data_IF_875366007625
#
_entry.id   IF_875366007625
#
_cell.length_a   1.000
_cell.length_b   1.000
_cell.length_c   1.000
_cell.angle_alpha   90.00
_cell.angle_beta   90.00
_cell.angle_gamma   90.00
#
_symmetry.space_group_name_H-M   'P 1'
#
loop_
_entity.id
_entity.type
_entity.pdbx_description
1 polymer ?
#
# COMPACT_ATOMS: atom_id res chain seq x y z
N UNK A 1 10.71 6.15 32.25
CA UNK A 1 9.43 6.52 30.69
C UNK A 1 10.26 6.53 30.05
N UNK A 2 10.93 5.93 29.32
CA UNK A 2 12.25 6.16 28.29
C UNK A 2 11.46 6.54 27.06
N UNK A 3 11.87 7.33 26.64
CA UNK A 3 11.38 7.76 24.98
C UNK A 3 11.85 6.64 24.05
N UNK A 4 12.03 5.66 23.63
CA UNK A 4 12.95 4.49 22.68
C UNK A 4 12.39 5.79 21.46
N UNK A 5 13.45 6.67 21.27
CA UNK A 5 13.48 7.32 19.98
C UNK A 5 13.55 5.90 18.81
N UNK A 6 13.07 5.84 18.13
CA UNK A 6 13.50 5.23 16.93
C UNK A 6 14.30 5.75 15.92
N UNK A 7 15.73 4.86 15.57
CA UNK A 7 16.88 5.45 15.22
C UNK A 7 16.45 6.34 14.11
N UNK A 8 16.94 7.73 14.13
CA UNK A 8 17.39 8.49 12.67
C UNK A 8 18.26 7.89 11.92
N UNK A 9 17.69 8.26 9.79
CA UNK A 9 18.36 7.92 9.13
C UNK A 9 19.51 7.08 8.21
N UNK A 10 18.61 5.45 8.98
CA UNK A 10 19.11 4.57 7.99
C UNK A 10 17.78 4.16 7.06
N UNK A 11 18.53 3.85 5.61
CA UNK A 11 17.68 3.85 4.46
C UNK A 11 16.93 2.35 4.91
N UNK A 12 15.66 2.34 4.38
CA UNK A 12 14.94 1.31 4.76
C UNK A 12 15.46 0.01 3.95
N UNK A 13 15.29 -1.16 4.87
CA UNK A 13 16.29 -2.48 4.50
C UNK A 13 14.99 -2.89 4.00
N UNK A 14 15.20 -4.42 2.66
CA UNK A 14 14.28 -5.07 2.23
C UNK A 14 14.63 -6.56 2.23
N UNK A 15 13.31 -7.68 2.53
CA UNK A 15 13.46 -9.06 2.32
C UNK A 15 12.98 -9.19 0.54
N UNK A 16 13.64 -10.18 -0.13
CA UNK A 16 13.40 -10.22 -1.59
C UNK A 16 12.90 -11.54 -1.78
N UNK A 17 12.29 -11.43 -2.62
CA UNK A 17 11.04 -12.41 -3.24
C UNK A 17 9.54 -12.58 -3.35
N UNK A 18 9.15 -12.35 -4.36
CA UNK A 18 8.04 -12.35 -4.94
C UNK A 18 7.00 -13.66 -4.62
N UNK A 19 6.03 -13.09 -3.77
CA UNK A 19 5.11 -14.16 -2.57
C UNK A 19 5.77 -15.16 -2.26
N UNK A 20 6.85 -14.72 -1.30
CA UNK A 20 7.72 -15.63 -0.22
C UNK A 20 6.74 -15.24 0.86
N UNK A 21 6.93 -16.43 1.89
CA UNK A 21 6.36 -16.43 3.58
C UNK A 21 7.05 -15.49 4.20
N UNK A 22 7.66 -14.47 4.21
CA UNK A 22 8.19 -13.59 5.15
C UNK A 22 8.34 -13.66 6.89
N UNK A 23 8.78 -13.58 7.63
CA UNK A 23 9.14 -13.00 8.67
C UNK A 23 10.07 -12.10 9.23
N UNK A 24 9.67 -11.08 9.96
CA UNK A 24 10.26 -9.97 9.98
C UNK A 24 9.80 -9.04 11.65
N UNK A 25 10.80 -8.93 12.15
CA UNK A 25 11.13 -8.38 13.58
C UNK A 25 11.19 -7.11 13.99
N UNK A 26 10.79 -6.11 14.27
CA UNK A 26 11.58 -5.15 14.33
C UNK A 26 12.33 -5.11 16.30
N UNK A 27 11.97 -5.33 17.08
CA UNK A 27 12.46 -6.09 18.46
C UNK A 27 12.61 -7.66 18.44
N UNK A 28 13.89 -8.17 19.22
CA UNK A 28 14.26 -9.47 18.98
C UNK A 28 13.21 -10.51 19.65
N UNK A 29 13.18 -11.55 18.89
CA UNK A 29 12.06 -12.45 19.56
C UNK A 29 10.56 -11.47 19.80
N UNK A 30 10.11 -10.84 19.21
CA UNK A 30 8.55 -10.38 19.08
C UNK A 30 8.03 -11.46 18.21
N UNK A 31 8.31 -12.23 17.36
CA UNK A 31 7.53 -13.15 16.66
C UNK A 31 7.13 -14.46 17.81
N UNK A 32 5.65 -14.64 17.96
CA UNK A 32 5.39 -15.82 18.22
C UNK A 32 6.53 -17.20 17.92
N UNK A 33 7.07 -18.19 18.96
CA UNK A 33 7.58 -18.99 18.28
C UNK A 33 6.56 -20.20 18.08
N UNK A 34 6.82 -20.95 16.68
CA UNK A 34 6.25 -22.39 16.56
C UNK A 34 4.41 -22.30 16.46
N UNK A 35 4.01 -20.81 16.64
CA UNK A 35 2.26 -20.86 16.64
C UNK A 35 2.33 -19.28 16.25
N UNK A 36 0.69 -18.75 15.99
CA UNK A 36 0.39 -17.14 15.84
C UNK A 36 -0.27 -16.60 16.66
N UNK A 37 -0.99 -17.46 17.44
CA UNK A 37 -2.13 -17.15 18.52
C UNK A 37 -1.69 -17.53 19.85
N UNK A 38 -0.49 -17.03 20.59
CA UNK A 38 -0.25 -17.48 21.92
C UNK A 38 -1.14 -16.39 23.02
N UNK A 39 -1.26 -16.98 24.29
CA UNK A 39 -2.16 -16.64 25.40
C UNK A 39 -1.29 -15.23 25.79
N UNK A 40 -0.40 -14.98 25.85
CA UNK A 40 0.57 -13.94 25.99
C UNK A 40 1.70 -14.01 24.72
N UNK A 41 1.30 -12.72 23.59
CA UNK A 41 2.51 -12.56 22.52
C UNK A 41 3.79 -11.92 23.69
N UNK A 42 4.70 -11.66 22.88
CA UNK A 42 6.29 -11.30 23.37
C UNK A 42 5.83 -9.43 23.41
N UNK A 43 6.28 -9.22 24.29
CA UNK A 43 6.25 -7.82 24.30
C UNK A 43 5.17 -7.35 25.04
N UNK A 44 3.89 -8.19 25.48
CA UNK A 44 2.88 -7.78 25.35
C UNK A 44 1.87 -7.29 24.05
N UNK A 45 2.17 -7.26 23.04
CA UNK A 45 1.44 -7.07 21.68
C UNK A 45 0.23 -7.80 21.45
N UNK A 46 -0.29 -7.37 20.72
CA UNK A 46 -1.82 -7.79 20.08
C UNK A 46 -1.36 -8.73 18.72
N UNK A 47 -1.49 -10.28 18.59
CA UNK A 47 -1.54 -10.87 17.61
C UNK A 47 -3.07 -10.78 16.27
N UNK A 48 -2.61 -9.81 15.45
CA UNK A 48 -3.66 -9.78 14.53
C UNK A 48 -3.81 -10.14 12.98
N UNK A 49 -4.79 -11.05 12.40
CA UNK A 49 -4.19 -11.52 10.96
C UNK A 49 -5.03 -10.62 10.25
N UNK A 50 -4.35 -10.26 9.00
CA UNK A 50 -4.37 -9.25 7.97
C UNK A 50 -4.93 -10.34 6.62
N UNK A 51 -5.68 -10.39 6.31
CA UNK A 51 -6.59 -11.40 5.34
C UNK A 51 -6.84 -11.05 4.13
N UNK A 52 -5.93 -11.33 3.00
CA UNK A 52 -5.98 -10.31 1.84
C UNK A 52 -6.69 -10.76 0.71
N UNK A 53 -6.84 -12.75 0.95
CA UNK A 53 -8.10 -13.74 0.33
C UNK A 53 -8.46 -14.60 1.38
N UNK A 54 -9.93 -15.02 0.63
CA UNK A 54 -10.80 -16.13 1.35
C UNK A 54 -9.82 -16.92 1.96
N UNK A 55 -10.14 -17.55 3.42
CA UNK A 55 -9.84 -18.54 3.83
C UNK A 55 -9.23 -19.90 3.24
N UNK A 56 -10.23 -20.03 2.22
CA UNK A 56 -10.51 -21.57 1.74
C UNK A 56 -9.50 -21.33 -0.11
N UNK A 57 -9.00 -20.27 -0.24
CA UNK A 57 -8.20 -19.85 -1.45
C UNK A 57 -7.34 -20.89 -1.39
N UNK A 58 -6.45 -21.51 -2.47
CA UNK A 58 -5.91 -22.55 -2.95
C UNK A 58 -4.27 -22.29 -2.43
N UNK A 59 -3.44 -22.74 -1.60
CA UNK A 59 -1.88 -22.61 -1.44
C UNK A 59 -1.36 -21.64 -1.64
N UNK A 60 -1.04 -21.95 -3.05
CA UNK A 60 -0.37 -20.40 -3.90
C UNK A 60 -1.31 -19.27 -4.15
N UNK A 61 -2.52 -19.26 -4.16
CA UNK A 61 -3.35 -18.09 -4.43
C UNK A 61 -3.73 -17.49 -2.63
N UNK A 62 -3.54 -18.10 -1.85
CA UNK A 62 -3.81 -17.69 -0.17
C UNK A 62 -2.89 -16.34 -0.24
N UNK A 63 -3.62 -15.16 0.42
CA UNK A 63 -2.27 -14.62 0.91
C UNK A 63 -3.55 -13.78 2.65
N UNK A 64 -1.82 -14.04 3.40
CA UNK A 64 -2.13 -13.77 5.18
C UNK A 64 -1.19 -13.28 5.27
N UNK A 65 -0.97 -11.92 6.05
CA UNK A 65 -0.28 -11.92 7.73
C UNK A 65 -0.79 -12.21 8.89
N UNK A 66 0.29 -11.80 9.40
CA UNK A 66 0.51 -11.91 11.42
C UNK A 66 1.11 -10.83 11.60
N UNK A 67 0.51 -9.73 12.18
CA UNK A 67 0.78 -8.49 12.79
C UNK A 67 0.59 -8.61 14.08
N UNK A 68 2.19 -8.20 15.02
CA UNK A 68 2.03 -8.09 16.35
C UNK A 68 2.29 -6.70 16.69
N UNK A 69 1.21 -6.34 17.08
CA UNK A 69 1.00 -4.75 16.81
C UNK A 69 1.02 -3.80 18.46
N UNK A 70 1.00 -2.75 18.77
CA UNK A 70 1.02 -2.29 20.34
C UNK A 70 -0.44 -2.25 20.70
N UNK A 71 -1.45 -1.70 19.87
CA UNK A 71 -2.58 -1.37 19.53
C UNK A 71 -3.81 -2.68 18.40
N UNK A 72 -4.25 -3.18 18.93
CA UNK A 72 -5.55 -3.59 17.86
C UNK A 72 -5.77 -2.71 16.71
N UNK A 73 -6.28 -3.00 15.69
CA UNK A 73 -6.92 -2.12 14.25
C UNK A 73 -8.45 -1.54 14.49
N UNK A 74 -8.68 -2.23 15.61
CA UNK A 74 -9.87 -1.95 15.26
C UNK A 74 -10.51 -1.10 16.73
N UNK A 75 -9.26 -0.55 17.32
CA UNK A 75 -9.59 0.31 18.30
C UNK A 75 -9.27 1.90 17.64
N UNK A 76 -10.56 2.30 17.02
CA UNK A 76 -10.64 3.28 16.08
C UNK A 76 -12.69 4.24 16.69
N UNK A 77 -12.56 5.43 16.27
CA UNK A 77 -14.05 5.79 16.12
C UNK A 77 -14.64 5.41 15.31
N UNK A 78 -16.08 5.59 14.83
CA UNK A 78 -16.62 5.48 13.87
C UNK A 78 -16.51 6.52 12.82
N UNK A 79 -16.47 5.63 11.52
CA UNK A 79 -16.08 6.28 10.33
C UNK A 79 -16.70 7.59 9.97
N UNK A 80 -16.33 8.65 9.85
CA UNK A 80 -17.07 9.79 9.13
C UNK A 80 -17.49 9.73 7.43
N UNK A 81 -18.14 10.43 6.60
CA UNK A 81 -18.16 10.36 5.41
C UNK A 81 -17.45 11.62 4.91
N UNK A 82 -15.92 11.54 4.35
CA UNK A 82 -15.49 12.65 3.48
C UNK A 82 -16.13 13.17 2.24
N UNK A 83 -15.65 14.03 1.75
CA UNK A 83 -15.74 14.58 0.20
C UNK A 83 -14.79 13.34 -0.74
N UNK A 84 -15.37 12.89 -1.74
CA UNK A 84 -14.70 12.10 -2.77
C UNK A 84 -13.69 12.64 -3.31
N UNK A 85 -13.58 14.06 -3.57
CA UNK A 85 -12.32 15.00 -4.15
C UNK A 85 -12.69 14.26 -5.64
N UNK A 86 -11.48 13.97 -6.30
CA UNK A 86 -11.79 13.53 -7.71
C UNK A 86 -11.95 11.87 -7.95
N UNK A 87 -11.89 11.63 -7.05
CA UNK A 87 -11.97 9.59 -6.98
C UNK A 87 -13.65 9.35 -7.21
N UNK A 88 -13.38 8.18 -8.28
CA UNK A 88 -15.06 7.76 -8.97
C UNK A 88 -14.71 6.81 -9.42
N UNK A 89 -15.25 5.31 -9.31
CA UNK A 89 -15.92 4.34 -9.52
C UNK A 89 -17.14 4.08 -10.96
N UNK A 90 -17.52 4.91 -10.78
CA UNK A 90 -18.69 5.51 -11.95
C UNK A 90 -18.61 5.64 -13.51
N UNK A 91 -17.75 4.83 -13.79
CA UNK A 91 -17.44 4.66 -15.26
C UNK A 91 -18.32 4.47 -16.07
N UNK A 92 -19.61 4.39 -15.95
CA UNK A 92 -20.70 4.32 -16.75
C UNK A 92 -21.32 5.46 -16.84
N UNK A 93 -21.81 6.63 -16.05
CA UNK A 93 -21.89 7.67 -16.42
C UNK A 93 -21.56 8.55 -17.27
N UNK A 94 -20.22 8.34 -18.10
CA UNK A 94 -19.81 9.48 -19.32
C UNK A 94 -20.24 8.16 -20.25
N UNK A 95 -21.33 9.34 -20.98
CA UNK A 95 -20.69 8.66 -22.99
C UNK A 95 -19.25 8.00 -23.18
N UNK A 96 -19.37 6.91 -23.65
CA UNK A 96 -17.74 6.45 -24.13
C UNK A 96 -17.52 7.31 -25.71
N UNK A 97 -16.37 8.14 -25.56
CA UNK A 97 -16.22 8.01 -26.89
C UNK A 97 -14.67 7.08 -27.33
N UNK A 98 -14.68 6.75 -28.45
CA UNK A 98 -14.41 5.83 -29.35
C UNK A 98 -13.01 6.59 -30.02
N UNK A 99 -12.76 7.91 -29.84
CA UNK A 99 -11.59 8.98 -30.09
C UNK A 99 -10.75 8.92 -29.23
N UNK A 100 -9.32 8.74 -29.82
CA UNK A 100 -8.37 8.43 -28.65
C UNK A 100 -8.31 9.98 -28.24
N UNK A 101 -7.71 9.77 -26.59
CA UNK A 101 -8.12 10.68 -25.87
C UNK A 101 -6.43 10.71 -25.81
N UNK A 102 -5.68 12.48 -25.06
CA UNK A 102 -4.23 12.54 -25.15
C UNK A 102 -4.49 13.81 -24.00
N UNK A 103 -3.69 13.50 -22.88
CA UNK A 103 -3.40 14.29 -21.83
C UNK A 103 -2.25 14.86 -21.87
N UNK A 104 -1.45 16.16 -21.90
CA UNK A 104 -0.46 16.75 -20.98
C UNK A 104 -0.53 16.37 -19.57
N UNK A 105 0.92 15.97 -19.07
CA UNK A 105 1.15 15.71 -17.83
C UNK A 105 0.59 16.82 -16.50
N UNK A 106 -0.41 16.55 -15.59
CA UNK A 106 -0.93 17.47 -14.46
C UNK A 106 0.22 18.07 -13.96
N UNK A 107 -0.24 19.81 -14.15
CA UNK A 107 0.55 20.61 -13.21
C UNK A 107 0.76 20.41 -11.76
N UNK A 108 1.82 20.27 -10.99
CA UNK A 108 1.72 20.20 -9.65
C UNK A 108 0.52 21.69 -9.06
N UNK A 109 0.05 20.80 -7.68
CA UNK A 109 -0.75 22.06 -7.29
C UNK A 109 0.22 23.03 -6.61
N UNK A 110 -0.55 24.30 -6.53
CA UNK A 110 0.02 25.69 -5.80
C UNK A 110 -0.41 25.22 -3.95
N UNK A 111 -1.81 25.17 -4.22
CA UNK A 111 -2.36 24.96 -2.99
C UNK A 111 -1.73 23.71 -2.26
N UNK A 112 -1.40 23.56 -0.48
CA UNK A 112 -1.25 22.68 0.03
C UNK A 112 -2.06 21.30 -0.29
N UNK A 113 -1.72 20.22 -0.97
CA UNK A 113 -1.99 18.62 -1.17
C UNK A 113 -1.40 17.55 -1.15
N UNK A 114 -1.74 16.68 0.12
CA UNK A 114 -1.05 15.82 0.15
C UNK A 114 -1.56 14.80 -1.25
N UNK A 115 -0.97 13.23 -0.87
CA UNK A 115 -1.52 12.12 -2.07
C UNK A 115 -3.05 11.73 -1.73
N UNK A 116 -3.37 11.56 -0.89
CA UNK A 116 -5.26 11.38 -1.15
C UNK A 116 -5.38 12.23 -1.91
N UNK A 117 -5.48 13.44 -1.58
CA UNK A 117 -6.40 14.89 -2.47
C UNK A 117 -5.39 15.17 -3.53
N UNK A 118 -4.53 14.49 -3.76
CA UNK A 118 -3.96 14.59 -5.23
C UNK A 118 -4.53 13.59 -6.20
N UNK A 119 -5.39 12.13 -5.69
CA UNK A 119 -5.78 11.32 -6.52
C UNK A 119 -6.88 11.72 -7.70
N UNK A 120 -6.96 11.68 -8.89
CA UNK A 120 -8.07 11.61 -9.61
C UNK A 120 -8.24 10.82 -10.60
N UNK A 121 -9.35 10.37 -10.84
CA UNK A 121 -9.72 9.35 -12.10
C UNK A 121 -9.56 9.59 -13.06
N UNK A 122 -8.50 8.84 -14.02
CA UNK A 122 -8.76 9.09 -15.46
C UNK A 122 -9.40 7.82 -15.93
N UNK A 123 -9.97 7.62 -15.76
CA UNK A 123 -10.85 5.93 -16.12
C UNK A 123 -10.72 4.73 -15.72
N UNK A 124 -11.45 4.40 -16.08
CA UNK A 124 -11.43 2.59 -15.71
C UNK A 124 -12.67 1.52 -16.09
N UNK A 125 -12.64 0.26 -15.22
CA UNK A 125 -13.60 -0.83 -15.56
C UNK A 125 -13.92 -1.83 -14.59
N UNK A 126 -15.07 -2.33 -14.67
CA UNK A 126 -15.71 -2.91 -13.76
C UNK A 126 -16.17 -1.75 -12.72
N UNK A 127 -16.26 -2.77 -11.43
CA UNK A 127 -16.65 -2.16 -9.95
C UNK A 127 -16.18 -2.41 -9.01
N UNK A 128 -15.64 -1.57 -7.53
CA UNK A 128 -15.16 -1.99 -6.49
C UNK A 128 -16.30 -3.28 -5.96
N UNK A 129 -17.62 -3.03 -5.93
CA UNK A 129 -18.72 -4.11 -5.05
C UNK A 129 -18.51 -5.24 -5.51
N UNK A 130 -18.77 -5.82 -7.09
CA UNK A 130 -18.25 -6.60 -7.61
C UNK A 130 -16.62 -7.73 -7.90
N UNK A 131 -15.67 -6.89 -7.43
CA UNK A 131 -14.28 -7.13 -7.27
C UNK A 131 -14.00 -7.44 -8.55
N UNK A 132 -14.26 -7.06 -9.72
CA UNK A 132 -13.55 -6.70 -11.06
C UNK A 132 -13.47 -5.51 -11.38
N UNK A 133 -12.07 -5.25 -12.14
CA UNK A 133 -11.86 -4.53 -12.85
C UNK A 133 -10.42 -3.48 -12.70
N UNK A 134 -10.55 -2.64 -12.94
CA UNK A 134 -9.57 -1.47 -12.24
C UNK A 134 -9.83 -0.07 -12.23
N UNK A 135 -9.13 0.89 -11.50
CA UNK A 135 -9.68 1.84 -11.88
C UNK A 135 -8.15 2.60 -11.95
N UNK A 136 -7.83 3.92 -12.76
CA UNK A 136 -6.92 4.09 -13.19
C UNK A 136 -6.81 5.82 -13.03
N UNK A 137 -6.01 6.32 -11.70
CA UNK A 137 -5.83 7.52 -11.53
C UNK A 137 -3.96 7.67 -11.88
N UNK A 138 -4.22 9.36 -11.74
CA UNK A 138 -2.75 10.12 -11.14
C UNK A 138 -3.12 10.78 -10.12
N UNK A 139 -1.82 11.02 -9.55
CA UNK A 139 -1.90 12.31 -8.44
C UNK A 139 -0.66 13.10 -8.88
N UNK A 140 -0.82 14.28 -8.35
CA UNK A 140 0.66 15.34 -8.74
C UNK A 140 -0.22 15.94 -6.80
N UNK A 141 0.98 15.94 -6.60
CA UNK A 141 0.68 16.04 -4.37
C UNK A 141 1.91 16.91 -4.64
N UNK A 142 1.95 18.04 -3.24
CA UNK A 142 3.43 18.96 -2.94
C UNK A 142 3.42 18.93 -1.43
N UNK A 143 2.27 18.43 -0.29
CA UNK A 143 2.77 18.01 0.85
C UNK A 143 2.49 16.65 1.36
N UNK A 144 3.65 16.07 2.12
CA UNK A 144 3.44 15.13 2.94
C UNK A 144 2.26 14.67 3.82
N UNK A 145 1.77 13.48 3.54
CA UNK A 145 0.78 13.31 4.67
C UNK A 145 1.28 12.82 6.35
N UNK A 146 0.85 13.45 7.13
CA UNK A 146 1.51 13.76 8.79
C UNK A 146 0.96 12.89 10.02
N UNK A 147 -0.48 13.24 9.96
CA UNK A 147 -1.11 12.99 11.12
C UNK A 147 -2.42 11.94 10.38
N UNK A 148 -2.54 11.88 9.35
CA UNK A 148 -3.36 11.09 8.31
C UNK A 148 -2.61 9.53 7.65
N UNK A 149 -3.52 8.87 7.68
CA UNK A 149 -3.32 7.71 7.70
C UNK A 149 -4.53 7.11 6.56
N UNK A 150 -4.30 6.37 4.70
CA UNK A 150 -5.16 5.21 4.51
C UNK A 150 -4.79 4.32 4.40
N UNK A 151 -6.08 3.54 4.12
CA UNK A 151 -6.21 2.27 3.26
C UNK A 151 -7.30 2.22 2.29
N UNK A 152 -7.36 1.37 1.30
CA UNK A 152 -8.15 1.25 0.51
C UNK A 152 -8.78 -0.07 0.60
N UNK A 153 -10.08 0.41 1.00
CA UNK A 153 -10.61 -1.20 1.06
C UNK A 153 -11.28 -2.03 -0.40
N UNK A 154 -11.53 -1.57 -1.16
CA UNK A 154 -12.15 -1.60 -2.63
C UNK A 154 -10.95 -2.36 -3.45
N UNK A 155 -9.32 -1.85 -3.47
CA UNK A 155 -8.83 -2.34 -4.46
C UNK A 155 -6.83 -2.38 -3.70
N UNK A 156 -6.44 -3.12 -4.17
CA UNK A 156 -4.57 -3.17 -4.18
C UNK A 156 -4.09 -2.06 -5.12
N UNK A 157 -3.47 -1.61 -4.54
CA UNK A 157 -2.84 -0.13 -4.96
C UNK A 157 -1.15 -0.31 -5.72
N UNK A 158 -1.40 -0.44 -7.60
CA UNK A 158 -0.05 0.05 -7.90
C UNK A 158 0.32 0.81 -8.65
N UNK A 159 1.64 1.49 -7.38
CA UNK A 159 1.64 2.94 -7.85
C UNK A 159 3.23 3.01 -8.67
N UNK A 160 3.03 4.02 -9.26
CA UNK A 160 4.19 4.40 -10.24
C UNK A 160 4.12 5.76 -10.32
N UNK A 161 5.59 5.99 -9.53
CA UNK A 161 6.07 7.41 -9.92
C UNK A 161 6.41 7.76 -10.62
N UNK A 162 6.62 9.04 -11.17
CA UNK A 162 6.89 9.62 -12.64
C UNK A 162 7.72 11.04 -11.89
N UNK A 163 7.51 11.45 -11.39
CA UNK A 163 8.69 12.44 -10.85
C UNK A 163 8.30 12.75 -9.28
N UNK A 164 9.31 12.96 -8.62
CA UNK A 164 9.62 12.71 -7.26
C UNK A 164 9.49 10.95 -6.36
N UNK A 165 10.15 11.19 -5.74
CA UNK A 165 9.97 9.85 -4.96
C UNK A 165 9.16 9.59 -3.79
N UNK A 166 8.86 9.17 -3.54
CA UNK A 166 7.43 8.78 -2.14
C UNK A 166 8.55 7.80 -1.01
N UNK A 167 8.43 8.13 -0.20
CA UNK A 167 8.57 7.35 0.91
C UNK A 167 6.95 6.67 1.88
N UNK A 168 6.43 5.75 1.67
CA UNK A 168 5.43 4.71 2.21
C UNK A 168 5.89 4.14 3.11
N UNK A 169 5.22 5.02 4.42
CA UNK A 169 4.80 4.30 5.56
C UNK A 169 3.72 3.41 5.87
N UNK A 170 3.92 2.09 5.70
CA UNK A 170 3.42 0.92 6.17
C UNK A 170 3.06 0.04 7.15
N UNK A 171 2.05 -0.52 7.71
CA UNK A 171 2.44 -1.53 8.85
C UNK A 171 2.86 -2.72 8.92
N UNK A 172 3.61 -2.79 7.75
CA UNK A 172 4.45 -3.58 7.64
C UNK A 172 5.91 -3.10 7.18
N UNK A 173 6.06 -1.85 7.52
CA UNK A 173 7.28 -1.32 7.03
C UNK A 173 7.72 -0.25 6.21
N UNK A 174 9.13 0.40 6.22
CA UNK A 174 9.25 2.05 5.37
C UNK A 174 9.19 1.28 3.74
N UNK A 175 8.63 1.78 2.85
CA UNK A 175 8.76 1.87 1.53
C UNK A 175 9.51 2.83 0.86
N UNK A 176 10.74 3.39 0.46
CA UNK A 176 11.00 4.38 -0.85
C UNK A 176 10.91 3.98 -2.07
N UNK A 177 10.58 4.30 -2.94
CA UNK A 177 10.22 4.36 -4.64
C UNK A 177 9.78 5.52 -5.01
N UNK A 178 10.89 5.76 -5.68
CA UNK A 178 11.37 7.25 -6.86
C UNK A 178 10.99 6.62 -8.97
N UNK A 179 11.09 7.47 -9.36
CA UNK A 179 10.95 7.17 -10.89
C UNK A 179 11.69 5.88 -11.07
N UNK A 180 10.73 5.74 -12.11
CA UNK A 180 11.49 3.95 -12.52
C UNK A 180 11.15 2.89 -11.61
N UNK A 181 11.25 2.71 -10.73
CA UNK A 181 10.58 1.39 -9.33
C UNK A 181 9.20 1.86 -9.48
N UNK A 182 8.07 0.52 -9.07
CA UNK A 182 6.87 0.72 -8.82
C UNK A 182 6.54 0.21 -7.56
N UNK A 183 5.43 0.29 -6.95
CA UNK A 183 5.23 -0.17 -5.64
C UNK A 183 3.97 -0.75 -5.64
N UNK A 184 3.49 -1.90 -4.91
CA UNK A 184 2.26 -2.48 -4.70
C UNK A 184 1.68 -2.79 -3.07
N UNK A 185 1.05 -2.00 -2.93
CA UNK A 185 -0.07 -1.96 -1.27
C UNK A 185 -1.20 -3.21 -1.54
N UNK A 186 -1.14 -4.03 -1.12
CA UNK A 186 -2.31 -4.66 -1.04
C UNK A 186 -3.79 -3.74 0.02
N UNK A 187 -4.91 -4.72 -0.85
CA UNK A 187 -5.71 -4.01 0.00
C UNK A 187 -6.29 -4.16 0.90
N UNK A 188 -6.50 -3.09 1.81
CA UNK A 188 -6.57 -2.83 3.45
C UNK A 188 -5.42 -2.70 4.13
N UNK A 189 -4.12 -2.41 3.88
CA UNK A 189 -3.16 -2.39 4.39
C UNK A 189 -3.25 -0.19 4.67
N UNK A 190 -2.80 -0.18 5.81
CA UNK A 190 -2.74 1.43 6.26
C UNK A 190 -0.88 1.84 5.48
N UNK A 191 -1.32 2.71 5.38
CA UNK A 191 -0.15 3.46 5.06
C UNK A 191 -0.09 5.08 4.86
N UNK A 192 1.07 5.81 4.93
CA UNK A 192 0.72 7.34 4.86
C UNK A 192 2.24 7.17 4.24
N UNK A 193 1.96 8.35 3.26
CA UNK A 193 3.17 8.95 1.99
C UNK A 193 3.70 10.38 2.00
N UNK A 194 5.21 10.06 2.50
CA UNK A 194 5.70 11.46 2.79
C UNK A 194 6.45 11.72 1.27
N UNK A 195 6.68 12.62 1.10
CA UNK A 195 7.24 13.37 0.00
C UNK A 195 9.09 13.96 -0.04
N UNK A 196 9.60 13.02 0.08
CA UNK A 196 10.91 13.28 0.68
C UNK A 196 11.32 14.49 -0.71
N UNK A 197 11.07 14.68 -1.96
CA UNK A 197 11.55 15.87 -2.69
C UNK A 197 10.69 17.22 -2.82
N UNK A 198 9.82 16.76 -1.33
CA UNK A 198 8.74 18.14 -1.07
C UNK A 198 7.46 17.72 -2.18
N UNK A 199 7.64 17.41 -3.50
CA UNK A 199 6.38 17.34 -4.13
C UNK A 199 6.57 15.59 -4.97
N UNK A 200 5.61 15.23 -5.63
CA UNK A 200 5.69 14.26 -6.47
C UNK A 200 4.44 13.96 -7.12
N UNK A 201 4.67 13.26 -8.56
CA UNK A 201 3.74 13.30 -9.98
C UNK A 201 3.69 11.47 -10.14
N UNK A 202 2.30 10.86 -10.62
CA UNK A 202 2.97 10.00 -10.70
C UNK A 202 1.10 9.47 -10.96
N UNK A 203 1.22 7.78 -11.30
CA UNK A 203 0.12 7.02 -11.73
C UNK A 203 -0.27 5.76 -10.65
N UNK A 204 -1.43 5.79 -10.69
CA UNK A 204 -1.97 4.57 -9.52
C UNK A 204 -3.09 3.49 -10.20
N UNK A 205 -2.72 2.03 -10.62
CA UNK A 205 -3.68 1.39 -11.18
C UNK A 205 -4.17 0.89 -10.10
N UNK A 206 -5.56 1.33 -9.32
CA UNK A 206 -6.40 0.14 -8.11
C UNK A 206 -6.38 -0.13 -9.08
N UNK A 207 -6.54 -2.39 -8.34
CA UNK A 207 -7.15 -3.62 -8.91
C UNK A 207 -8.24 -3.78 -8.11
N UNK A 208 -9.15 -4.20 -8.17
CA UNK A 208 -10.75 -4.40 -7.77
C UNK A 208 -10.64 -5.94 -7.48
N UNK A 209 -9.97 -6.62 -8.16
CA UNK A 209 -10.15 -8.13 -8.75
C UNK A 209 -9.01 -8.82 -7.66
N UNK A 210 -8.76 -9.52 -8.70
CA UNK A 210 -7.48 -11.14 -8.14
C UNK A 210 -6.23 -9.93 -7.94
N UNK A 211 -4.97 -10.30 -7.28
CA UNK A 211 -4.09 -9.75 -6.49
C UNK A 211 -3.12 -9.82 -7.61
N UNK A 212 -2.54 -8.33 -8.05
CA UNK A 212 -1.37 -8.81 -9.20
C UNK A 212 0.00 -10.09 -8.79
N UNK A 213 0.44 -10.76 -9.67
CA UNK A 213 1.07 -11.40 -9.73
C UNK A 213 2.16 -11.65 -11.27
N UNK A 214 2.71 -12.24 -11.07
CA UNK A 214 3.86 -12.55 -12.10
C UNK A 214 3.17 -13.47 -13.22
N UNK A 215 3.05 -13.29 -14.17
CA UNK A 215 3.01 -13.91 -15.47
C UNK A 215 3.42 -15.20 -15.39
N UNK A 216 3.12 -16.03 -16.37
CA UNK A 216 3.15 -17.49 -16.56
C UNK A 216 4.66 -17.45 -17.73
N UNK A 217 5.34 -18.01 -17.69
CA UNK A 217 6.48 -17.13 -18.93
C UNK A 217 6.52 -18.37 -19.95
N UNK A 218 5.40 -19.49 -19.87
CA UNK A 218 5.30 -20.20 -21.17
C UNK A 218 7.02 -20.13 -22.04
N UNK A 219 6.63 -20.69 -23.03
CA UNK A 219 8.52 -20.95 -23.51
C UNK A 219 9.54 -20.02 -23.47
N UNK A 220 9.91 -19.09 -22.45
CA UNK A 220 10.61 -18.57 -22.25
C UNK A 220 11.14 -19.15 -21.05
N UNK A 221 10.54 -20.04 -20.08
CA UNK A 221 11.08 -20.96 -19.47
C UNK A 221 10.79 -20.84 -17.81
N UNK A 222 12.03 -20.76 -17.44
CA UNK A 222 11.89 -20.41 -15.30
C UNK A 222 12.50 -19.15 -15.89
N UNK A 223 13.77 -18.31 -16.37
CA UNK A 223 13.73 -17.08 -16.10
C UNK A 223 13.57 -16.14 -17.16
N UNK A 224 13.41 -14.97 -16.40
CA UNK A 224 12.94 -13.97 -17.94
C UNK A 224 11.91 -13.03 -17.37
N UNK A 225 11.80 -11.82 -18.28
CA UNK A 225 10.60 -10.57 -17.09
C UNK A 225 11.21 -10.15 -16.28
N UNK A 226 10.47 -9.71 -15.06
CA UNK A 226 10.63 -9.50 -13.86
C UNK A 226 11.04 -10.76 -13.10
N UNK A 227 12.05 -10.84 -12.64
CA UNK A 227 12.39 -12.16 -12.00
C UNK A 227 11.91 -11.95 -10.34
N UNK A 228 11.47 -13.15 -9.70
CA UNK A 228 11.07 -12.99 -8.63
C UNK A 228 12.10 -12.40 -7.23
N UNK A 229 13.34 -12.48 -7.37
CA UNK A 229 14.60 -11.67 -6.65
C UNK A 229 14.45 -10.22 -6.57
N UNK A 230 13.90 -9.74 -7.74
CA UNK A 230 13.91 -8.52 -7.67
C UNK A 230 12.77 -7.83 -7.09
N UNK A 231 11.99 -7.98 -6.91
CA UNK A 231 10.61 -7.89 -5.63
C UNK A 231 11.09 -7.80 -4.01
N UNK A 232 11.36 -6.56 -3.48
CA UNK A 232 11.57 -6.38 -2.38
C UNK A 232 10.22 -5.85 -1.53
N UNK A 233 10.14 -6.25 -0.41
CA UNK A 233 9.32 -6.13 0.88
C UNK A 233 10.21 -5.71 2.39
N UNK A 234 9.54 -4.79 2.85
CA UNK A 234 9.86 -3.64 3.71
C UNK A 234 9.99 -4.87 4.92
N UNK A 235 11.12 -4.90 5.54
CA UNK A 235 11.42 -4.95 7.14
C UNK A 235 10.77 -4.37 7.64
N UNK A 236 10.29 -5.28 9.13
CA UNK A 236 9.43 -4.83 10.24
C UNK A 236 9.63 -3.56 10.72
N UNK A 237 8.91 -2.46 10.62
CA UNK A 237 9.12 -1.14 11.43
C UNK A 237 8.28 -0.49 12.56
N UNK A 238 8.09 0.24 13.43
CA UNK A 238 6.92 0.85 14.01
C UNK A 238 7.08 2.09 14.05
N UNK A 239 6.01 2.68 14.54
CA UNK A 239 6.18 3.93 15.53
C UNK A 239 5.08 3.76 16.70
N UNK A 240 5.57 4.30 17.62
CA UNK A 240 4.79 4.27 18.93
C UNK A 240 4.69 5.79 19.46
N UNK A 241 3.58 6.23 19.00
CA UNK A 241 3.25 7.87 19.42
C UNK A 241 1.76 7.89 19.47
N UNK A 242 1.79 9.35 20.67
CA UNK A 242 0.59 9.60 21.14
C UNK A 242 0.20 11.08 20.15
N UNK A 243 -1.11 10.86 19.79
CA UNK A 243 -1.70 12.33 19.72
C UNK A 243 -3.16 11.91 18.98
N UNK A 244 -3.57 13.07 17.83
CA UNK A 244 -4.62 13.10 17.32
C UNK A 244 -4.18 12.53 16.10
N UNK A 245 -4.96 11.43 15.47
CA UNK A 245 -4.98 11.02 13.86
C UNK A 245 -5.84 11.00 13.58
N UNK A 246 -6.31 10.84 12.23
CA UNK A 246 -6.87 11.03 10.70
C UNK A 246 -6.88 9.60 10.42
#
# INVERSE_FOLDING_TARGET
MTEAAATTSAAPRYQSGFGNHFASEALPGALPEGRNSPQRCAYGLYAEQFSGTAFTAPRSANRRSWLYRIRPAAVHDAFRRIDDGRITSAFGEIAPSPNQLRWDPPPLPREPTDFIEALATLGGNGSPDTQTGCGIHWYAANRSMRERFFYDADGELLIVPQQGGLRLATELGLIEVRPLEVAVLPRGLRFRVELPDGAARGYVCENFGSPLRLPDLGPIGSNGLANPRDFATPVAWYEDREGAFE
#
